data_IF_585517317307
#
_entry.id   IF_585517317307
#
_cell.length_a   1.000
_cell.length_b   1.000
_cell.length_c   1.000
_cell.angle_alpha   90.00
_cell.angle_beta   90.00
_cell.angle_gamma   90.00
#
_symmetry.space_group_name_H-M   'P 1'
#
loop_
_entity.id
_entity.type
_entity.pdbx_description
1 polymer ?
#
# COMPACT_ATOMS: atom_id res chain seq x y z
N UNK A 1 5.58 31.66 8.06
CA UNK A 1 4.08 31.09 7.44
C UNK A 1 4.28 30.32 6.45
N UNK A 2 3.49 29.15 6.40
CA UNK A 2 2.90 28.38 5.59
C UNK A 2 2.17 28.94 4.36
N UNK A 3 2.45 29.13 3.13
CA UNK A 3 1.20 29.53 2.25
C UNK A 3 -0.22 28.81 1.92
N UNK A 4 -1.28 29.27 2.09
CA UNK A 4 -2.40 28.77 1.81
C UNK A 4 -2.01 27.21 0.72
N UNK A 5 -3.08 26.56 0.85
CA UNK A 5 -2.78 25.34 0.04
C UNK A 5 -3.56 25.23 -0.84
N UNK A 6 -3.85 26.42 -2.20
CA UNK A 6 -4.23 26.72 -2.99
C UNK A 6 -4.15 25.76 -4.08
N UNK A 7 -5.37 25.59 -4.98
CA UNK A 7 -4.95 24.79 -6.92
C UNK A 7 -3.78 25.17 -7.17
N UNK A 8 -3.37 24.27 -7.91
CA UNK A 8 -1.88 24.10 -8.40
C UNK A 8 -1.14 25.16 -7.36
N UNK A 9 -0.65 25.33 -5.92
CA UNK A 9 0.34 25.32 -4.96
C UNK A 9 1.08 24.60 -4.77
N UNK A 10 2.36 24.13 -4.88
CA UNK A 10 3.49 23.34 -3.92
C UNK A 10 2.29 22.62 -2.78
N UNK A 11 1.50 23.23 -2.06
CA UNK A 11 0.93 22.42 -0.87
C UNK A 11 -0.55 21.93 -0.84
N UNK A 12 -1.16 22.07 -2.29
CA UNK A 12 -2.33 21.52 -2.86
C UNK A 12 -2.67 20.09 -2.01
N UNK A 13 -1.61 19.24 -2.16
CA UNK A 13 -1.65 18.01 -1.84
C UNK A 13 -2.56 18.01 -0.39
N UNK A 14 -1.64 18.93 0.65
CA UNK A 14 -2.14 18.93 1.99
C UNK A 14 -3.37 19.52 2.28
N UNK A 15 -3.75 20.52 1.34
CA UNK A 15 -5.07 20.67 1.43
C UNK A 15 -6.63 20.21 1.47
N UNK A 16 -5.79 18.81 0.68
CA UNK A 16 -7.18 17.96 0.28
C UNK A 16 -7.25 17.10 1.51
N UNK A 17 -6.16 17.28 2.82
CA UNK A 17 -6.07 15.98 3.67
C UNK A 17 -6.32 17.28 5.24
N UNK A 18 -6.60 18.03 5.10
CA UNK A 18 -6.44 18.72 6.44
C UNK A 18 -7.83 19.81 5.76
N UNK A 19 -8.76 20.44 7.14
CA UNK A 19 -9.73 21.40 7.05
C UNK A 19 -8.40 22.78 7.52
N UNK A 20 -8.62 23.07 6.91
CA UNK A 20 -7.21 24.59 7.24
C UNK A 20 -8.80 25.87 7.39
N UNK A 21 -10.20 25.89 7.33
CA UNK A 21 -10.84 26.73 7.77
C UNK A 21 -11.61 26.52 8.52
N UNK A 22 -11.53 25.26 9.63
CA UNK A 22 -12.15 25.27 11.16
C UNK A 22 -11.52 26.34 12.21
N UNK A 23 -12.29 25.74 13.29
CA UNK A 23 -11.92 27.00 14.07
C UNK A 23 -10.54 26.81 14.84
N UNK A 24 -10.11 24.85 14.67
CA UNK A 24 -8.58 25.16 15.09
C UNK A 24 -7.84 25.29 14.41
N UNK A 25 -6.35 26.09 14.28
CA UNK A 25 -5.57 26.27 13.76
C UNK A 25 -4.45 25.08 13.37
N UNK A 26 -4.37 24.64 12.18
CA UNK A 26 -3.55 23.55 11.62
C UNK A 26 -2.33 23.84 11.95
N UNK A 27 -1.35 23.14 12.71
CA UNK A 27 -0.33 23.03 12.91
C UNK A 27 0.50 21.54 12.11
N UNK A 28 2.01 22.13 12.13
CA UNK A 28 2.75 21.19 11.22
C UNK A 28 3.36 20.93 12.21
N UNK A 29 2.91 19.59 12.81
CA UNK A 29 3.84 18.63 13.97
C UNK A 29 5.37 18.49 13.42
N UNK A 30 5.50 17.65 12.34
CA UNK A 30 6.42 16.96 11.55
C UNK A 30 6.77 17.40 10.24
N UNK A 31 7.64 17.54 9.70
CA UNK A 31 7.95 17.09 7.91
C UNK A 31 8.66 15.66 7.92
N UNK A 32 8.14 15.33 7.27
CA UNK A 32 8.53 13.64 7.00
C UNK A 32 9.16 13.86 5.51
N UNK A 33 10.05 13.43 5.48
CA UNK A 33 11.37 12.55 4.47
C UNK A 33 10.32 11.49 3.55
N UNK A 34 10.94 11.27 2.27
CA UNK A 34 10.69 10.34 1.71
C UNK A 34 11.49 9.18 2.70
N UNK A 35 10.51 8.35 2.70
CA UNK A 35 10.88 6.73 3.43
C UNK A 35 11.58 6.27 2.58
N UNK A 36 13.01 5.98 3.18
CA UNK A 36 13.53 4.56 2.58
C UNK A 36 13.31 3.27 2.74
N UNK A 37 12.85 2.65 1.68
CA UNK A 37 11.94 1.54 1.15
C UNK A 37 12.19 0.46 0.46
N UNK A 38 12.30 -0.86 1.24
CA UNK A 38 12.95 -2.13 0.48
C UNK A 38 12.12 -2.51 -0.84
N UNK A 39 13.09 -3.12 -1.33
CA UNK A 39 12.79 -3.39 -3.19
C UNK A 39 11.29 -4.21 -3.10
N UNK A 40 10.60 -3.41 -4.15
CA UNK A 40 8.95 -3.64 -4.79
C UNK A 40 8.61 -4.99 -4.46
N UNK A 41 9.48 -5.99 -4.49
CA UNK A 41 9.50 -7.18 -5.67
C UNK A 41 8.93 -8.10 -3.63
N UNK A 42 10.08 -7.21 -3.16
CA UNK A 42 9.67 -8.27 -0.99
C UNK A 42 8.34 -8.18 -1.29
N UNK A 43 7.84 -7.27 -1.36
CA UNK A 43 5.62 -7.23 -1.30
C UNK A 43 5.11 -8.47 -1.54
N UNK A 44 5.76 -9.20 -2.91
CA UNK A 44 5.00 -10.35 -3.65
C UNK A 44 4.93 -11.78 -2.72
N UNK A 45 5.97 -11.47 -1.94
CA UNK A 45 6.55 -13.02 -1.39
C UNK A 45 5.21 -13.55 -0.34
N UNK A 46 4.77 -13.05 0.02
CA UNK A 46 2.96 -13.38 0.28
C UNK A 46 2.05 -14.45 -0.37
N UNK A 47 1.89 -12.95 -1.81
CA UNK A 47 1.24 -13.84 -2.67
C UNK A 47 1.92 -15.38 -3.19
N UNK A 48 3.42 -15.23 -3.64
CA UNK A 48 4.01 -16.43 -4.02
C UNK A 48 3.79 -17.50 -2.68
N UNK A 49 4.39 -17.28 -1.78
CA UNK A 49 3.47 -18.25 -1.02
C UNK A 49 2.69 -18.98 -0.83
N UNK A 50 1.59 -18.57 -0.59
CA UNK A 50 0.02 -18.45 -1.18
C UNK A 50 -0.33 -19.18 -2.42
N UNK A 51 0.20 -18.63 -3.63
CA UNK A 51 0.28 -19.26 -4.73
C UNK A 51 0.80 -20.87 -4.44
N UNK A 52 2.32 -21.18 -3.87
CA UNK A 52 2.75 -22.14 -3.89
C UNK A 52 1.97 -23.24 -3.22
N UNK A 53 1.81 -23.03 -1.73
CA UNK A 53 0.56 -23.62 -1.08
C UNK A 53 -0.67 -24.07 -1.79
N UNK A 54 -1.05 -23.17 -2.42
CA UNK A 54 -2.48 -23.91 -3.43
C UNK A 54 -1.81 -24.68 -3.88
N UNK A 55 -0.84 -24.41 -5.07
CA UNK A 55 -0.23 -25.63 -6.39
C UNK A 55 0.20 -27.10 -5.21
N UNK A 56 0.77 -27.14 -4.21
CA UNK A 56 0.84 -28.09 -3.44
C UNK A 56 -0.37 -29.05 -3.28
N UNK A 57 -1.20 -28.30 -2.62
CA UNK A 57 -2.35 -29.00 -2.22
C UNK A 57 -3.19 -29.38 -3.81
N UNK A 58 -3.18 -28.53 -4.61
CA UNK A 58 -3.84 -29.10 -6.14
C UNK A 58 -3.18 -30.39 -6.52
N UNK A 59 -1.58 -30.51 -6.64
CA UNK A 59 -0.84 -31.26 -6.98
C UNK A 59 -1.58 -32.78 -6.06
N UNK A 60 -1.82 -32.75 -5.30
CA UNK A 60 -1.99 -34.19 -4.23
C UNK A 60 -3.27 -34.40 -4.57
N UNK A 61 -4.10 -33.15 -5.43
CA UNK A 61 -5.39 -34.02 -6.28
C UNK A 61 -5.55 -34.98 -6.78
N UNK A 62 -4.62 -34.43 -8.52
CA UNK A 62 -4.59 -34.95 -9.36
C UNK A 62 -3.75 -36.03 -9.88
N UNK A 63 -3.27 -36.79 -8.39
CA UNK A 63 -2.57 -38.12 -8.15
C UNK A 63 -3.79 -39.12 -8.56
N UNK A 64 -5.21 -38.61 -7.80
CA UNK A 64 -5.99 -40.20 -7.82
C UNK A 64 -7.25 -39.86 -8.59
N UNK A 65 -7.02 -39.25 -9.85
CA UNK A 65 -7.87 -39.89 -11.32
C UNK A 65 -7.41 -40.79 -11.83
N UNK A 66 -5.99 -41.12 -12.12
CA UNK A 66 -5.53 -42.19 -12.94
C UNK A 66 -6.07 -43.69 -12.43
N UNK A 67 -6.83 -43.95 -11.97
CA UNK A 67 -6.65 -45.70 -11.39
C UNK A 67 -7.71 -46.26 -11.46
N UNK A 68 -8.83 -45.59 -12.57
CA UNK A 68 -9.75 -46.24 -13.62
C UNK A 68 -9.74 -46.28 -14.65
N UNK A 69 -9.17 -47.26 -15.34
CA UNK A 69 -9.17 -48.10 -16.61
C UNK A 69 -9.22 -49.09 -16.85
#
# INVERSE_FOLDING_TARGET
LLEEPLPGSPFEKLGNQVDFYGDNPVEIKAVMLPAERIWKEVFYLPALLLLGGVVLLQRRRRSSETVTT
#
